data_IF_335826619377
#
_entry.id   IF_335826619377
#
_cell.length_a   1.000
_cell.length_b   1.000
_cell.length_c   1.000
_cell.angle_alpha   90.00
_cell.angle_beta   90.00
_cell.angle_gamma   90.00
#
_symmetry.space_group_name_H-M   'P 1'
#
loop_
_entity.id
_entity.type
_entity.pdbx_description
1 polymer ?
#
# COMPACT_ATOMS: atom_id res chain seq x y z
N UNK A 1 -11.32 11.05 -5.37
CA UNK A 1 -10.67 11.28 -3.68
C UNK A 1 -9.70 10.90 -3.77
N UNK A 2 -8.94 11.59 -3.47
CA UNK A 2 -7.18 11.15 -3.47
C UNK A 2 -6.96 10.33 -1.70
N UNK A 3 -6.41 9.26 -1.52
CA UNK A 3 -6.01 8.79 -0.06
C UNK A 3 -4.53 7.97 -0.07
N UNK A 4 -4.22 8.21 1.10
CA UNK A 4 -2.34 7.93 0.70
C UNK A 4 -2.69 6.69 1.85
N UNK A 5 -1.69 6.16 1.94
CA UNK A 5 -1.41 4.82 2.85
C UNK A 5 0.31 4.93 3.09
N UNK A 6 0.62 4.75 4.63
CA UNK A 6 1.57 4.61 4.98
C UNK A 6 2.03 3.34 5.73
N UNK A 7 3.09 2.65 5.45
CA UNK A 7 3.33 1.22 5.91
C UNK A 7 4.11 1.53 7.47
N UNK A 8 3.74 1.43 8.97
CA UNK A 8 3.84 1.82 9.92
C UNK A 8 3.49 1.57 11.41
N UNK A 9 4.06 1.45 12.62
CA UNK A 9 4.33 0.36 13.79
C UNK A 9 3.46 2.31 14.73
N UNK A 10 3.28 1.60 15.96
CA UNK A 10 2.86 2.69 16.73
C UNK A 10 4.40 2.65 17.22
N UNK A 11 5.00 3.99 18.09
CA UNK A 11 6.15 4.45 18.78
C UNK A 11 6.63 2.98 20.35
N UNK A 12 5.32 2.49 20.55
CA UNK A 12 5.45 1.27 21.57
C UNK A 12 5.81 -0.34 20.60
N UNK A 13 5.54 -0.57 19.44
CA UNK A 13 4.96 -1.36 18.84
C UNK A 13 4.01 -2.41 18.98
N UNK A 14 2.87 -1.33 19.58
CA UNK A 14 2.19 -2.55 19.75
C UNK A 14 0.88 -3.16 18.99
N UNK A 15 1.39 -3.02 17.93
CA UNK A 15 0.40 -3.10 16.48
C UNK A 15 1.35 -4.12 15.60
N UNK A 16 2.67 -3.97 16.23
CA UNK A 16 3.68 -5.00 15.23
C UNK A 16 3.75 -6.43 15.62
N UNK A 17 3.03 -7.30 14.68
CA UNK A 17 2.83 -8.61 15.06
C UNK A 17 4.51 -9.45 15.62
N UNK A 18 4.50 -10.01 16.37
CA UNK A 18 6.26 -10.60 16.61
C UNK A 18 6.75 -11.29 15.88
N UNK A 19 5.86 -12.09 14.76
CA UNK A 19 6.31 -12.41 13.43
C UNK A 19 6.45 -11.54 12.61
N UNK A 20 6.51 -10.15 12.11
CA UNK A 20 6.70 -9.19 11.93
C UNK A 20 8.54 -8.87 11.96
N UNK A 21 8.40 -8.61 13.65
CA UNK A 21 9.81 -8.70 14.04
C UNK A 21 10.67 -9.76 13.88
N UNK A 22 10.39 -10.44 13.76
CA UNK A 22 11.74 -11.73 13.92
C UNK A 22 11.82 -12.04 12.25
N UNK A 23 10.72 -12.30 11.12
CA UNK A 23 10.77 -12.45 10.19
C UNK A 23 12.26 -12.13 9.12
N UNK A 24 12.67 -13.86 8.69
CA UNK A 24 14.34 -13.60 8.20
C UNK A 24 15.38 -13.52 8.95
N UNK A 25 14.60 -13.25 9.98
CA UNK A 25 16.19 -14.21 11.70
C UNK A 25 15.31 -12.32 12.26
N UNK A 26 16.38 -11.14 12.08
CA UNK A 26 16.56 -9.94 12.73
C UNK A 26 15.60 -9.19 11.40
N UNK A 27 14.66 -8.32 11.92
CA UNK A 27 14.32 -7.05 11.22
C UNK A 27 14.38 -6.06 12.11
N UNK A 28 14.79 -4.56 11.55
CA UNK A 28 15.25 -3.76 12.01
C UNK A 28 13.96 -2.76 12.64
N UNK A 29 12.50 -3.55 12.30
CA UNK A 29 11.50 -2.65 12.94
C UNK A 29 11.84 -1.86 14.40
N UNK A 30 11.44 -0.34 14.36
CA UNK A 30 11.93 -0.03 15.70
C UNK A 30 13.48 0.64 15.83
N UNK A 31 14.26 -0.23 15.42
CA UNK A 31 15.54 0.28 15.44
C UNK A 31 15.77 1.77 14.77
N UNK A 32 16.83 2.36 15.41
CA UNK A 32 17.71 3.57 14.59
C UNK A 32 18.40 3.57 13.36
N UNK A 33 17.70 4.27 12.20
CA UNK A 33 18.45 3.93 10.90
C UNK A 33 18.78 5.70 10.45
N UNK A 34 18.66 5.69 9.73
CA UNK A 34 19.17 7.18 8.99
C UNK A 34 18.52 8.04 9.15
N UNK A 35 17.20 8.00 9.14
CA UNK A 35 16.12 8.83 9.03
C UNK A 35 15.03 8.20 10.34
N UNK A 36 15.38 8.02 11.48
CA UNK A 36 14.97 7.94 12.71
C UNK A 36 14.56 6.54 12.75
N UNK A 37 13.92 6.15 13.50
CA UNK A 37 13.44 4.75 14.05
C UNK A 37 12.52 3.92 12.85
N UNK A 38 13.14 2.73 12.16
CA UNK A 38 12.31 2.54 10.76
C UNK A 38 10.66 1.63 11.00
N UNK A 39 10.14 1.97 9.77
CA UNK A 39 9.26 1.70 10.52
C UNK A 39 8.09 2.07 11.59
N UNK A 40 8.62 2.82 12.22
CA UNK A 40 7.99 3.83 13.01
C UNK A 40 7.40 5.35 12.66
N UNK A 41 5.73 5.38 13.45
CA UNK A 41 4.80 6.67 12.83
C UNK A 41 5.66 7.88 13.25
N UNK A 42 5.92 8.81 12.61
CA UNK A 42 6.22 10.15 13.24
C UNK A 42 7.55 10.28 13.25
N UNK A 43 8.50 9.72 12.08
CA UNK A 43 9.68 9.10 12.09
C UNK A 43 10.09 9.79 10.45
N UNK A 44 11.09 10.55 10.33
CA UNK A 44 11.04 11.67 9.56
C UNK A 44 10.93 9.94 8.16
N UNK A 45 11.84 9.13 8.40
CA UNK A 45 11.77 7.58 7.30
C UNK A 45 10.66 7.19 6.95
N UNK A 46 9.02 6.95 7.51
CA UNK A 46 8.14 6.99 7.27
C UNK A 46 7.41 7.74 6.90
N UNK A 47 7.25 9.31 6.59
CA UNK A 47 6.63 9.57 6.12
C UNK A 47 6.22 9.80 4.67
N UNK A 48 5.22 10.37 3.94
CA UNK A 48 5.26 10.39 2.33
C UNK A 48 6.51 11.66 1.93
N UNK A 49 6.98 11.31 0.98
CA UNK A 49 7.87 12.34 0.38
C UNK A 49 7.40 13.48 -0.45
N UNK A 50 8.11 14.60 -0.06
CA UNK A 50 7.96 15.67 -0.34
C UNK A 50 7.12 16.00 -1.48
N UNK A 51 7.38 15.29 -3.06
CA UNK A 51 7.14 15.18 -4.00
C UNK A 51 5.48 15.00 -4.21
N UNK A 52 5.24 13.93 -3.26
CA UNK A 52 4.07 13.30 -3.36
C UNK A 52 3.30 13.30 -2.06
N UNK A 53 3.31 14.48 -1.46
CA UNK A 53 2.49 15.53 -0.13
C UNK A 53 1.44 15.00 -0.37
N UNK A 54 0.73 14.55 0.37
CA UNK A 54 -0.77 14.94 0.66
C UNK A 54 -1.37 16.57 0.97
N UNK A 55 -2.58 16.79 0.19
CA UNK A 55 -3.24 18.08 0.10
C UNK A 55 -4.19 18.08 1.45
N UNK A 56 -4.19 19.29 2.02
CA UNK A 56 -5.26 19.32 2.84
C UNK A 56 -7.02 19.00 2.38
N UNK A 57 -7.60 17.76 3.49
CA UNK A 57 -8.71 17.36 2.98
C UNK A 57 -8.30 15.23 2.00
N UNK A 58 -7.05 15.29 1.79
CA UNK A 58 -6.83 14.01 1.39
C UNK A 58 -6.71 12.92 2.67
N UNK A 59 -7.03 11.92 3.20
CA UNK A 59 -6.97 11.19 4.05
C UNK A 59 -5.52 10.54 3.95
N UNK A 60 -4.96 10.23 5.20
CA UNK A 60 -3.71 9.05 5.60
C UNK A 60 -3.94 8.00 5.80
N UNK A 61 -3.74 6.85 5.70
CA UNK A 61 -4.18 5.84 6.23
C UNK A 61 -2.32 5.49 6.90
N UNK A 62 -2.48 4.89 8.14
CA UNK A 62 -1.46 4.04 8.62
C UNK A 62 -1.80 2.77 9.24
N UNK A 63 -1.40 1.81 8.09
CA UNK A 63 -1.49 0.32 7.67
C UNK A 63 0.01 -0.01 8.71
N UNK A 64 -0.66 -1.01 9.56
CA UNK A 64 0.34 -1.96 10.52
C UNK A 64 0.42 -3.07 9.53
N UNK A 65 0.19 -3.82 8.40
CA UNK A 65 0.20 -4.80 7.48
C UNK A 65 0.30 -4.22 6.37
N UNK A 66 0.74 -4.77 5.36
CA UNK A 66 1.02 -4.89 3.68
C UNK A 66 0.02 -4.45 3.21
N UNK A 67 -1.60 -4.62 3.71
CA UNK A 67 -2.60 -4.38 2.80
C UNK A 67 -2.97 -3.13 3.39
N UNK A 68 -4.08 -2.43 2.54
CA UNK A 68 -4.16 -1.13 3.31
C UNK A 68 -5.74 -1.02 3.74
N UNK A 69 -6.09 -2.23 3.66
CA UNK A 69 -7.50 -2.56 4.63
C UNK A 69 -7.89 -3.22 5.84
N UNK A 70 -6.25 -3.47 6.12
CA UNK A 70 -6.14 -4.74 7.80
C UNK A 70 -5.93 -3.69 8.40
N UNK A 71 -6.54 -3.85 9.34
CA UNK A 71 -6.65 -2.77 11.03
C UNK A 71 -6.50 -1.38 10.35
N UNK A 72 -7.68 -0.91 9.45
CA UNK A 72 -7.53 0.48 9.00
C UNK A 72 -8.67 0.98 8.90
N UNK A 73 -9.45 2.10 8.60
CA UNK A 73 -10.43 2.54 8.57
C UNK A 73 -11.13 2.61 6.99
N UNK A 74 -10.37 2.04 6.02
CA UNK A 74 -10.47 2.64 4.58
C UNK A 74 -11.62 1.91 4.22
N UNK A 75 -12.15 0.96 4.30
CA UNK A 75 -13.37 0.20 3.60
C UNK A 75 -14.07 1.11 4.13
N UNK A 76 -14.22 1.66 5.33
CA UNK A 76 -15.22 2.78 6.27
C UNK A 76 -14.98 3.61 5.28
N UNK A 77 -14.23 4.90 4.88
CA UNK A 77 -13.98 5.79 4.23
C UNK A 77 -14.23 5.67 3.01
N UNK A 78 -14.35 4.47 2.20
CA UNK A 78 -14.69 4.21 0.74
C UNK A 78 -15.72 4.31 0.42
N UNK A 79 -16.56 3.29 1.42
CA UNK A 79 -18.47 3.21 1.80
C UNK A 79 -19.23 4.34 1.65
N UNK A 80 -18.27 5.36 3.19
CA UNK A 80 -19.03 6.62 3.13
C UNK A 80 -19.23 7.55 1.91
N UNK A 81 -18.44 7.41 1.44
CA UNK A 81 -17.99 8.19 -0.19
C UNK A 81 -18.42 7.72 -1.13
N UNK A 82 -19.37 6.58 -0.81
CA UNK A 82 -20.32 5.69 -2.22
C UNK A 82 -18.93 5.30 -2.92
N UNK A 83 -17.55 5.11 -3.24
CA UNK A 83 -16.42 4.74 -4.13
C UNK A 83 -16.52 3.05 -4.34
N UNK A 84 -16.57 3.12 -5.67
CA UNK A 84 -16.63 2.07 -6.54
C UNK A 84 -15.10 1.48 -7.20
N UNK A 85 -14.52 2.13 -7.01
CA UNK A 85 -13.59 1.94 -8.68
C UNK A 85 -12.43 2.70 -7.63
N UNK A 86 -11.20 1.92 -7.78
CA UNK A 86 -9.88 2.69 -7.35
C UNK A 86 -9.01 2.21 -8.12
N UNK A 87 -8.01 3.68 -8.65
CA UNK A 87 -6.76 3.55 -9.05
C UNK A 87 -5.90 3.15 -8.16
N UNK A 88 -5.35 2.21 -8.20
CA UNK A 88 -3.89 1.87 -7.36
C UNK A 88 -1.94 1.74 -7.76
N UNK A 89 -1.89 3.06 -7.36
CA UNK A 89 -0.71 3.50 -6.92
C UNK A 89 0.18 3.12 -6.17
N UNK A 90 1.50 3.22 -6.59
CA UNK A 90 2.97 2.99 -5.50
C UNK A 90 3.75 1.89 -5.38
N UNK A 91 4.20 1.27 -4.51
CA UNK A 91 5.42 0.65 -4.09
C UNK A 91 5.18 -0.02 -2.73
N UNK A 92 6.01 -1.95 -2.79
CA UNK A 92 6.03 -2.35 -3.92
C UNK A 92 4.55 -3.19 -4.93
N UNK A 93 5.03 -3.06 -5.70
CA UNK A 93 3.90 -3.74 -6.89
C UNK A 93 3.59 -5.10 -6.24
N UNK A 94 4.30 -5.78 -5.59
CA UNK A 94 4.11 -7.48 -5.41
C UNK A 94 3.88 -7.54 -4.13
N UNK A 95 4.10 -6.64 -3.58
CA UNK A 95 4.10 -6.74 -1.95
C UNK A 95 2.92 -5.98 -1.61
N UNK A 96 2.64 -4.52 -0.98
CA UNK A 96 1.98 -3.67 -0.57
C UNK A 96 0.61 -3.44 -1.94
N UNK A 97 1.29 -3.39 -2.93
CA UNK A 97 0.35 -2.92 -4.39
C UNK A 97 -0.74 -4.10 -4.27
N UNK A 98 -0.38 -5.07 -4.75
CA UNK A 98 -0.77 -6.45 -5.48
C UNK A 98 -2.00 -6.59 -3.96
N UNK A 99 -1.10 -7.20 -2.43
CA UNK A 99 -1.81 -7.16 -1.45
C UNK A 99 -3.06 -6.13 -1.22
N UNK A 100 -3.22 -5.02 -1.08
CA UNK A 100 -4.31 -4.47 -1.28
C UNK A 100 -5.32 -4.31 -2.55
N UNK A 101 -4.90 -4.44 -3.55
CA UNK A 101 -5.78 -4.85 -4.83
C UNK A 101 -6.50 -5.89 -4.61
N UNK A 102 -5.99 -7.17 -4.05
CA UNK A 102 -6.39 -8.50 -4.26
C UNK A 102 -7.50 -7.81 -2.63
N UNK A 103 -7.38 -7.42 -1.56
CA UNK A 103 -8.02 -6.74 -0.32
C UNK A 103 -9.44 -6.17 -1.24
N UNK A 104 -9.02 -5.54 -1.91
CA UNK A 104 -10.26 -4.45 -2.66
C UNK A 104 -11.30 -4.89 -3.56
N UNK A 105 -10.55 -6.23 -4.31
CA UNK A 105 -11.28 -6.79 -5.30
C UNK A 105 -11.97 -8.01 -4.69
N UNK A 106 -11.81 -8.84 -3.30
CA UNK A 106 -12.53 -9.09 -2.38
C UNK A 106 -13.88 -8.53 -1.71
N UNK A 107 -13.62 -6.97 -1.57
CA UNK A 107 -15.03 -5.92 -1.33
C UNK A 107 -15.34 -5.90 -2.32
N UNK A 108 -15.46 -6.16 -3.66
CA UNK A 108 -16.24 -5.77 -4.48
C UNK A 108 -15.71 -4.59 -5.13
N UNK A 109 -14.54 -3.59 -4.75
CA UNK A 109 -14.29 -2.84 -5.47
C UNK A 109 -13.34 -3.14 -6.88
N UNK A 110 -14.19 -2.52 -8.53
CA UNK A 110 -13.47 -2.11 -9.19
C UNK A 110 -11.72 -1.93 -9.09
N UNK A 111 -10.67 -2.55 -9.73
CA UNK A 111 -9.41 -1.65 -9.20
C UNK A 111 -8.73 -1.53 -11.13
N UNK A 112 -7.95 -0.29 -10.79
CA UNK A 112 -7.18 -0.49 -11.81
C UNK A 112 -5.81 0.53 -11.25
N UNK A 113 -4.96 -0.14 -12.12
CA UNK A 113 -3.84 -0.15 -11.64
C UNK A 113 -2.50 0.33 -12.87
N UNK A 114 -2.42 1.50 -12.95
CA UNK A 114 -1.47 2.11 -13.85
C UNK A 114 -0.08 1.85 -13.53
N UNK A 115 0.11 0.62 -14.87
CA UNK A 115 1.68 0.16 -14.52
C UNK A 115 2.79 0.99 -14.47
N UNK A 116 2.74 2.26 -14.98
CA UNK A 116 4.09 3.12 -14.52
C UNK A 116 4.10 3.95 -13.44
N UNK A 117 2.68 3.82 -12.51
CA UNK A 117 2.93 4.49 -11.78
C UNK A 117 3.03 3.36 -9.97
N UNK A 118 3.63 2.43 -10.93
CA UNK A 118 4.36 1.05 -9.49
C UNK A 118 5.48 0.91 -9.64
N UNK A 119 6.20 0.69 -8.50
CA UNK A 119 7.40 0.27 -8.63
C UNK A 119 7.60 -1.17 -7.63
N UNK A 120 8.76 -1.88 -8.26
CA UNK A 120 9.33 -2.51 -7.19
C UNK A 120 10.72 -2.89 -7.10
N UNK A 121 11.59 -3.12 -6.47
CA UNK A 121 12.78 -3.63 -6.27
C UNK A 121 13.20 -4.81 -7.33
N UNK A 122 12.37 -5.48 -7.70
CA UNK A 122 13.01 -6.43 -8.52
C UNK A 122 12.00 -6.25 -10.13
N UNK A 123 12.09 -5.85 -11.23
CA UNK A 123 11.85 -6.10 -12.11
C UNK A 123 10.67 -7.58 -12.56
N UNK A 124 10.89 -8.34 -12.47
CA UNK A 124 10.41 -9.61 -12.55
C UNK A 124 9.30 -9.65 -11.44
N UNK A 125 9.09 -9.32 -10.52
CA UNK A 125 8.09 -9.55 -9.77
C UNK A 125 7.30 -8.63 -9.85
N UNK A 126 7.62 -7.35 -10.46
CA UNK A 126 6.63 -6.53 -10.66
C UNK A 126 6.04 -7.14 -12.16
N UNK A 127 6.56 -7.33 -12.85
CA UNK A 127 6.21 -7.95 -14.20
C UNK A 127 4.99 -9.31 -13.85
N UNK A 128 5.30 -10.42 -13.09
CA UNK A 128 4.46 -11.20 -12.80
C UNK A 128 3.30 -10.26 -11.69
N UNK A 129 3.56 -9.67 -10.76
CA UNK A 129 2.32 -9.48 -10.13
C UNK A 129 1.74 -8.41 -11.05
N UNK A 130 1.99 -7.53 -12.10
CA UNK A 130 0.97 -7.14 -13.08
C UNK A 130 -0.11 -8.03 -13.97
N UNK A 131 0.85 -9.00 -14.48
CA UNK A 131 0.36 -10.30 -15.40
C UNK A 131 -0.09 -10.78 -14.28
N UNK A 132 -0.35 -11.43 -12.74
CA UNK A 132 -1.66 -12.08 -11.94
C UNK A 132 -2.96 -11.08 -12.04
N UNK A 133 -2.42 -10.03 -11.57
CA UNK A 133 -3.93 -8.94 -11.70
C UNK A 133 -4.56 -9.13 -12.62
N UNK A 134 -4.15 -9.31 -14.12
CA UNK A 134 -4.84 -9.01 -15.37
C UNK A 134 -5.08 -10.31 -16.17
N UNK A 135 -4.71 -11.46 -15.56
CA UNK A 135 -4.88 -13.11 -15.68
C UNK A 135 -6.55 -13.17 -15.99
N UNK A 136 -6.79 -14.41 -16.32
CA UNK A 136 -8.04 -14.82 -16.47
C UNK A 136 -9.22 -14.08 -16.56
N UNK A 137 -8.83 -12.91 -17.57
CA UNK A 137 -10.16 -12.05 -17.73
C UNK A 137 -9.64 -10.74 -16.61
N UNK A 138 -8.92 -9.98 -15.95
CA UNK A 138 -8.70 -9.07 -15.17
C UNK A 138 -9.19 -9.96 -13.89
N UNK A 139 -9.04 -11.08 -13.70
CA UNK A 139 -9.08 -11.94 -11.88
C UNK A 139 -9.52 -11.01 -11.07
N UNK A 140 -8.20 -10.21 -10.65
CA UNK A 140 -8.05 -8.80 -9.60
C UNK A 140 -7.99 -7.29 -10.23
N UNK A 141 -8.70 -7.25 -10.98
CA UNK A 141 -8.55 -5.65 -11.87
C UNK A 141 -7.71 -5.35 -12.86
N UNK A 142 -7.74 -4.13 -13.40
CA UNK A 142 -7.51 -4.01 -14.89
C UNK A 142 -5.89 -3.28 -14.65
N UNK A 143 -4.89 -3.58 -16.18
CA UNK A 143 -3.50 -2.75 -15.85
C UNK A 143 -3.45 -2.44 -17.28
N UNK A 144 -2.86 -0.95 -17.18
CA UNK A 144 -2.84 -0.27 -17.70
C UNK A 144 -2.31 1.01 -17.92
N UNK A 145 -1.56 1.87 -18.93
CA UNK A 145 -0.89 2.79 -18.68
C UNK A 145 -1.26 4.44 -18.45
N UNK A 146 -0.74 5.00 -17.52
CA UNK A 146 -1.14 6.06 -16.97
C UNK A 146 -1.85 7.15 -17.89
N UNK A 147 -1.43 7.49 -18.77
CA UNK A 147 -2.01 8.21 -20.06
C UNK A 147 -3.76 7.29 -20.52
N UNK A 148 -3.94 6.03 -20.18
CA UNK A 148 -5.24 6.27 -20.87
C UNK A 148 -6.44 5.91 -19.71
N UNK A 149 -6.23 6.43 -18.96
CA UNK A 149 -7.39 7.09 -17.33
C UNK A 149 -7.11 8.89 -17.14
#
# INVERSE_FOLDING_TARGET
>A
MVIHTREGHRADLSDCPPAKLTRGGKTFIGEPGPMGRILVRGEAGHDIIPELYPVAGEPVIDKPGKGAFYQTDLHLILQNHGIKTLIVCGVTTEVCVTTTVREANDRGYECIIPEDCVGSYFPEFQKYALEMIKAQGAIFGWVTDSKAI
#
